data_IF_107464972758
#
_entry.id   IF_107464972758
#
_cell.length_a   1.000
_cell.length_b   1.000
_cell.length_c   1.000
_cell.angle_alpha   90.00
_cell.angle_beta   90.00
_cell.angle_gamma   90.00
#
_symmetry.space_group_name_H-M   'P 1'
#
loop_
_entity.id
_entity.type
_entity.pdbx_description
1 polymer ?
#
# COMPACT_ATOMS: atom_id res chain seq x y z
N UNK A 1 60.16 20.82 -35.21
CA UNK A 1 59.57 21.27 -34.36
C UNK A 1 57.86 20.79 -34.22
N UNK A 2 57.94 19.76 -33.38
CA UNK A 2 56.44 18.89 -32.87
C UNK A 2 55.84 19.14 -32.66
N UNK A 3 54.80 19.82 -32.24
CA UNK A 3 53.86 20.22 -31.70
C UNK A 3 52.36 19.33 -31.07
N UNK A 4 52.97 18.66 -30.08
CA UNK A 4 51.79 18.01 -29.18
C UNK A 4 50.60 18.65 -28.55
N UNK A 5 49.58 18.50 -28.76
CA UNK A 5 48.34 19.10 -29.37
C UNK A 5 47.97 18.13 -27.93
N UNK A 6 47.80 18.70 -26.66
CA UNK A 6 47.07 17.55 -25.57
C UNK A 6 45.69 17.80 -25.31
N UNK A 7 45.19 16.76 -25.55
CA UNK A 7 43.33 16.45 -25.36
C UNK A 7 43.28 16.53 -24.36
N UNK A 8 42.44 17.55 -23.41
CA UNK A 8 42.21 17.73 -22.26
C UNK A 8 40.48 16.51 -22.16
N UNK A 9 40.71 15.51 -21.68
CA UNK A 9 39.04 14.77 -21.68
C UNK A 9 38.64 14.98 -20.23
N UNK A 10 37.26 16.15 -20.33
CA UNK A 10 36.99 16.33 -19.30
C UNK A 10 35.64 15.10 -18.53
N UNK A 11 36.27 14.65 -17.90
CA UNK A 11 35.33 13.17 -17.60
C UNK A 11 34.10 14.00 -16.72
N UNK A 12 32.99 14.24 -17.23
CA UNK A 12 31.92 15.19 -16.01
C UNK A 12 31.30 13.54 -15.57
N UNK A 13 32.22 14.06 -14.63
CA UNK A 13 31.25 13.19 -13.13
C UNK A 13 30.01 13.01 -12.81
N UNK A 14 29.26 12.21 -13.34
CA UNK A 14 27.58 12.62 -13.16
C UNK A 14 27.62 12.61 -11.12
N UNK A 15 27.68 13.45 -10.82
CA UNK A 15 27.34 13.55 -9.43
C UNK A 15 25.57 13.15 -9.32
N UNK A 16 25.30 11.78 -8.83
CA UNK A 16 24.56 11.02 -8.27
C UNK A 16 24.58 11.24 -7.13
N UNK A 17 23.96 12.80 -6.57
CA UNK A 17 23.48 12.82 -5.24
C UNK A 17 22.79 12.06 -4.65
N UNK A 18 23.06 11.26 -4.18
CA UNK A 18 21.65 10.05 -3.30
C UNK A 18 20.74 10.59 -3.52
N UNK A 19 19.69 9.89 -3.91
CA UNK A 19 18.35 10.38 -3.37
C UNK A 19 18.43 10.34 -2.50
N UNK A 20 18.00 11.92 -1.19
CA UNK A 20 17.90 11.33 0.16
C UNK A 20 16.42 10.69 -0.03
N UNK A 21 16.32 9.43 0.71
CA UNK A 21 15.50 8.68 0.71
C UNK A 21 14.38 9.42 2.26
N UNK A 22 13.57 10.16 1.64
CA UNK A 22 13.21 10.93 3.46
C UNK A 22 12.68 9.74 4.28
N UNK A 23 13.40 9.73 5.29
CA UNK A 23 13.07 9.15 6.52
C UNK A 23 12.29 9.21 6.71
N UNK A 24 11.34 8.04 6.89
CA UNK A 24 9.71 8.30 7.29
C UNK A 24 9.87 8.34 8.58
N UNK A 25 8.80 9.47 9.56
CA UNK A 25 8.96 9.47 11.05
C UNK A 25 7.69 9.46 11.50
N UNK A 26 7.75 8.62 12.59
CA UNK A 26 6.75 8.23 13.23
C UNK A 26 5.40 9.31 13.52
N UNK A 27 5.84 10.50 13.44
CA UNK A 27 4.70 11.49 13.60
C UNK A 27 4.15 11.77 12.34
N UNK A 28 5.05 11.43 11.26
CA UNK A 28 3.94 11.39 10.19
C UNK A 28 2.77 10.50 10.00
N UNK A 29 2.47 9.53 10.54
CA UNK A 29 2.00 8.85 10.49
C UNK A 29 0.36 9.04 11.18
N UNK A 30 0.78 10.06 12.18
CA UNK A 30 -0.65 10.39 12.89
C UNK A 30 -1.29 11.37 12.50
N UNK A 31 -2.70 11.23 12.91
CA UNK A 31 -3.73 12.24 12.25
C UNK A 31 -4.37 11.22 11.94
N UNK A 32 -5.83 11.89 11.01
CA UNK A 32 -6.69 11.49 10.24
C UNK A 32 -6.57 11.49 8.79
N UNK A 33 -6.66 10.57 7.78
CA UNK A 33 -6.24 10.29 6.46
C UNK A 33 -7.65 9.47 5.85
N UNK A 34 -8.05 10.34 4.65
CA UNK A 34 -8.16 10.10 3.74
C UNK A 34 -7.79 8.98 2.61
N UNK A 35 -8.35 7.97 2.36
CA UNK A 35 -7.87 7.07 1.34
C UNK A 35 -8.37 7.56 -0.11
N UNK A 36 -7.46 8.43 -0.61
CA UNK A 36 -7.75 8.75 -2.05
C UNK A 36 -8.42 8.25 -3.41
N UNK A 37 -7.11 6.52 -3.08
CA UNK A 37 -7.13 5.50 -4.25
C UNK A 37 -6.76 4.55 -3.88
N UNK A 38 -7.19 3.52 -4.24
CA UNK A 38 -6.99 2.13 -3.62
C UNK A 38 -7.04 1.35 -5.54
N UNK A 39 -5.01 0.89 -5.55
CA UNK A 39 -4.85 0.05 -6.77
C UNK A 39 -5.16 -1.05 -6.02
N UNK A 40 -5.37 -2.24 -6.97
CA UNK A 40 -5.73 -3.39 -5.90
C UNK A 40 -4.66 -4.21 -7.24
N UNK A 41 -4.21 -5.98 -7.62
CA UNK A 41 -4.02 -6.86 -8.02
C UNK A 41 -4.05 -8.52 -7.58
N UNK A 42 -3.84 -9.09 -8.12
CA UNK A 42 -3.86 -10.44 -7.57
C UNK A 42 -4.50 -11.62 -8.01
N UNK A 43 -5.04 -12.60 -8.08
CA UNK A 43 -5.32 -14.03 -8.18
C UNK A 43 -5.88 -14.82 -7.52
N UNK A 44 -7.13 -15.40 -8.48
CA UNK A 44 -8.43 -15.92 -8.33
C UNK A 44 -8.31 -17.36 -8.73
N UNK A 45 -8.98 -18.36 -8.30
CA UNK A 45 -9.47 -19.99 -9.44
C UNK A 45 -10.18 -19.01 -10.50
N UNK A 46 -10.22 -19.78 -11.62
CA UNK A 46 -10.27 -19.95 -13.15
C UNK A 46 -11.97 -20.67 -12.80
N UNK A 47 -13.21 -19.47 -12.91
CA UNK A 47 -14.51 -19.90 -12.68
C UNK A 47 -15.00 -21.58 -13.75
N UNK A 48 -14.14 -20.99 -14.86
CA UNK A 48 -14.06 -22.18 -16.18
C UNK A 48 -13.04 -23.54 -15.64
N UNK A 49 -12.16 -22.84 -14.97
CA UNK A 49 -11.09 -24.06 -14.71
C UNK A 49 -10.65 -24.59 -13.13
N UNK A 50 -11.28 -24.41 -11.92
CA UNK A 50 -11.06 -24.23 -11.16
C UNK A 50 -9.07 -24.79 -10.86
N UNK A 51 -8.77 -25.54 -11.68
CA UNK A 51 -7.07 -25.66 -11.31
C UNK A 51 -6.12 -25.08 -11.90
N UNK A 52 -6.35 -23.96 -12.66
CA UNK A 52 -6.04 -22.65 -13.02
C UNK A 52 -6.28 -21.65 -12.47
N UNK A 53 -4.97 -20.88 -12.27
CA UNK A 53 -5.53 -18.98 -11.59
C UNK A 53 -5.66 -18.18 -12.61
N UNK A 54 -6.17 -17.30 -12.26
CA UNK A 54 -6.39 -16.09 -13.17
C UNK A 54 -6.01 -15.10 -12.31
N UNK A 55 -4.84 -13.83 -13.33
CA UNK A 55 -4.75 -12.62 -12.34
C UNK A 55 -5.84 -11.77 -12.90
N UNK A 56 -5.83 -10.78 -12.08
CA UNK A 56 -6.71 -9.59 -11.91
C UNK A 56 -6.21 -8.26 -11.44
N UNK A 57 -6.45 -7.03 -12.07
CA UNK A 57 -5.43 -5.76 -11.49
C UNK A 57 -6.74 -4.55 -11.69
N UNK A 58 -6.61 -3.31 -11.10
CA UNK A 58 -7.39 -2.78 -11.44
C UNK A 58 -7.46 -1.46 -10.19
N UNK A 59 -7.99 -0.33 -10.14
CA UNK A 59 -8.76 0.94 -9.38
C UNK A 59 -9.92 0.39 -8.99
N UNK A 60 -9.92 0.95 -7.76
CA UNK A 60 -11.60 0.35 -6.67
C UNK A 60 -12.61 1.75 -7.31
N UNK A 61 -13.26 0.99 -7.07
CA UNK A 61 -14.18 1.93 -7.95
C UNK A 61 -15.52 2.25 -6.41
N UNK A 62 -16.28 3.37 -6.35
CA UNK A 62 -17.24 3.46 -5.71
C UNK A 62 -16.33 3.03 -3.65
N UNK A 63 -15.20 4.18 -4.11
CA UNK A 63 -14.55 4.18 -2.57
C UNK A 63 -14.58 4.95 -2.16
N UNK A 64 -14.81 4.65 -0.67
CA UNK A 64 -15.10 5.15 0.58
C UNK A 64 -14.03 4.86 1.66
N UNK A 65 -13.29 5.39 1.90
CA UNK A 65 -11.42 5.44 3.27
C UNK A 65 -11.52 5.87 4.34
N UNK A 66 -11.43 6.03 5.69
CA UNK A 66 -10.40 7.07 6.39
C UNK A 66 -9.28 5.56 7.19
N UNK A 67 -8.86 6.18 7.69
CA UNK A 67 -7.71 5.73 8.66
C UNK A 67 -7.47 6.85 9.25
N UNK A 68 -7.62 6.98 10.52
CA UNK A 68 -7.12 7.57 12.12
C UNK A 68 -6.28 7.04 12.77
N UNK A 69 -4.65 7.82 13.07
CA UNK A 69 -4.07 6.92 13.86
C UNK A 69 -3.29 7.78 14.97
N UNK A 70 -3.64 7.14 16.28
CA UNK A 70 -3.29 8.63 17.13
C UNK A 70 -2.72 7.87 18.43
N UNK A 71 -1.88 8.69 18.92
CA UNK A 71 -1.12 8.48 20.16
C UNK A 71 -1.51 9.18 21.65
N UNK A 72 -1.37 8.15 22.51
CA UNK A 72 -1.26 8.31 23.62
C UNK A 72 -3.49 8.33 24.02
N UNK A 73 -3.69 7.18 24.44
CA UNK A 73 -3.10 5.63 23.91
C UNK A 73 -3.17 5.82 22.24
N UNK A 74 -1.70 5.04 22.18
CA UNK A 74 -1.64 4.45 20.53
C UNK A 74 -2.92 3.73 20.09
N UNK A 75 -3.70 4.12 19.30
CA UNK A 75 -4.91 3.78 18.89
C UNK A 75 -4.93 3.88 17.72
N UNK A 76 -5.77 3.16 16.62
CA UNK A 76 -6.13 3.60 15.54
C UNK A 76 -7.08 2.67 14.88
N UNK A 77 -7.61 3.14 13.73
CA UNK A 77 -8.81 2.98 13.30
C UNK A 77 -8.62 2.55 11.64
N UNK A 78 -8.94 1.74 10.47
CA UNK A 78 -9.62 1.81 9.55
C UNK A 78 -11.03 1.71 9.06
N UNK A 79 -11.59 2.49 8.60
CA UNK A 79 -12.65 2.01 7.61
C UNK A 79 -12.61 2.30 6.09
N UNK A 80 -12.36 1.12 5.55
CA UNK A 80 -12.21 1.05 3.91
C UNK A 80 -13.14 -0.02 3.30
N UNK A 81 -14.36 1.06 2.12
CA UNK A 81 -14.59 -0.05 1.29
C UNK A 81 -14.74 0.38 0.04
N UNK A 82 -14.61 -0.29 -0.84
CA UNK A 82 -14.74 -0.35 -2.21
C UNK A 82 -15.21 -1.64 -2.75
N UNK A 83 -15.56 -1.07 -4.63
CA UNK A 83 -15.41 -2.52 -5.17
C UNK A 83 -14.20 -3.01 -6.12
N UNK A 84 -14.41 -4.18 -6.33
CA UNK A 84 -12.94 -4.65 -7.23
C UNK A 84 -13.79 -5.48 -8.29
N UNK A 85 -13.17 -4.99 -8.96
CA UNK A 85 -13.58 -5.84 -10.42
C UNK A 85 -12.90 -6.82 -10.86
N UNK A 86 -12.86 -8.03 -10.79
CA UNK A 86 -12.18 -9.35 -10.78
C UNK A 86 -12.53 -10.28 -12.19
N UNK A 87 -11.94 -9.29 -13.62
CA UNK A 87 -12.53 -9.78 -14.55
C UNK A 87 -14.19 -9.07 -14.89
N UNK A 88 -14.68 -9.71 -14.65
CA UNK A 88 -16.18 -10.26 -14.76
C UNK A 88 -17.25 -9.99 -14.06
N UNK A 89 -16.26 -10.17 -12.47
CA UNK A 89 -17.16 -10.15 -11.10
C UNK A 89 -16.54 -8.80 -10.17
N UNK A 90 -17.76 -8.08 -10.23
CA UNK A 90 -17.89 -6.93 -9.07
C UNK A 90 -17.75 -7.37 -7.63
N UNK A 91 -16.55 -7.62 -6.54
CA UNK A 91 -16.30 -7.76 -5.52
C UNK A 91 -16.58 -6.35 -4.71
N UNK A 92 -17.27 -6.69 -3.56
CA UNK A 92 -17.61 -5.33 -2.27
C UNK A 92 -16.14 -5.71 -2.12
N UNK A 93 -15.33 -5.01 -0.92
CA UNK A 93 -14.10 -5.04 -0.38
C UNK A 93 -13.87 -4.17 0.61
N UNK A 94 -14.31 -4.73 2.26
CA UNK A 94 -14.18 -4.18 3.00
C UNK A 94 -13.19 -4.47 3.79
N UNK A 95 -12.67 -3.44 4.77
CA UNK A 95 -11.70 -3.31 5.62
C UNK A 95 -11.94 -2.85 6.67
N UNK A 96 -12.15 -2.94 8.02
CA UNK A 96 -12.64 -2.40 9.02
C UNK A 96 -11.82 -2.70 10.73
N UNK A 97 -11.46 -1.75 11.16
CA UNK A 97 -10.68 -1.86 12.44
C UNK A 97 -10.54 -1.16 13.30
N UNK A 98 -10.42 -1.48 14.67
CA UNK A 98 -10.08 -0.26 15.19
C UNK A 98 -10.01 -0.84 16.31
N UNK A 99 -8.56 -0.83 16.55
CA UNK A 99 -7.70 -0.99 17.92
C UNK A 99 -6.59 -0.75 18.48
N UNK A 100 -5.00 -1.22 18.67
CA UNK A 100 -4.27 -0.36 19.09
C UNK A 100 -3.21 -0.97 17.73
N UNK A 101 -2.06 -0.08 17.62
CA UNK A 101 -1.61 -0.04 16.11
C UNK A 101 0.22 0.05 16.96
N UNK A 102 1.26 -0.20 16.25
CA UNK A 102 2.42 -0.85 16.15
C UNK A 102 2.89 -0.41 15.04
N UNK A 103 4.14 0.31 15.47
CA UNK A 103 5.23 0.00 14.06
C UNK A 103 6.18 -1.27 14.48
N UNK A 104 6.48 -2.05 12.91
CA UNK A 104 7.77 -2.87 13.13
C UNK A 104 8.56 -2.77 11.84
N UNK A 105 9.65 -3.50 11.89
CA UNK A 105 10.40 -3.69 10.73
C UNK A 105 10.98 -2.63 10.69
N UNK A 106 11.90 -1.83 11.93
CA UNK A 106 12.38 -0.14 11.50
C UNK A 106 11.19 0.57 11.02
N UNK A 107 10.46 0.71 11.98
CA UNK A 107 9.04 1.73 11.42
C UNK A 107 8.91 1.75 9.81
N UNK A 108 8.55 0.68 8.85
CA UNK A 108 8.46 0.41 8.16
C UNK A 108 7.06 -0.42 7.55
N UNK A 109 6.53 -0.78 8.90
CA UNK A 109 5.19 -1.64 8.71
C UNK A 109 4.69 -1.21 10.01
N UNK A 110 3.47 -0.46 9.40
CA UNK A 110 2.13 -0.46 10.90
C UNK A 110 1.06 -1.68 10.61
N UNK A 111 1.14 -2.02 11.98
CA UNK A 111 0.12 -2.99 12.41
C UNK A 111 -0.68 -2.84 13.05
N UNK A 112 -2.47 -2.75 12.72
CA UNK A 112 -3.52 -2.29 13.24
C UNK A 112 -4.18 -3.86 14.31
N UNK A 113 -4.28 -3.58 15.20
CA UNK A 113 -4.36 -4.89 15.83
C UNK A 113 -5.73 -4.73 17.24
N UNK A 114 -6.91 -5.71 16.82
CA UNK A 114 -7.81 -5.57 17.66
C UNK A 114 -8.75 -7.07 18.43
N UNK A 115 -7.59 -7.60 18.10
CA UNK A 115 -7.76 -8.94 19.34
C UNK A 115 -8.31 -10.04 18.46
N UNK A 116 -9.13 -9.84 17.37
CA UNK A 116 -10.05 -10.44 16.89
C UNK A 116 -9.10 -10.59 14.93
N UNK A 117 -8.70 -9.23 14.68
CA UNK A 117 -8.46 -9.06 13.45
C UNK A 117 -7.40 -8.37 13.36
N UNK A 118 -6.21 -8.75 12.89
CA UNK A 118 -4.78 -8.03 12.42
C UNK A 118 -4.27 -7.50 11.23
N UNK A 119 -4.22 -6.58 11.01
CA UNK A 119 -3.60 -6.08 9.46
C UNK A 119 -2.52 -5.07 9.49
N UNK A 120 -1.50 -6.28 8.73
CA UNK A 120 -0.44 -5.45 7.98
C UNK A 120 -0.05 -4.52 6.77
N UNK A 121 0.56 -3.32 7.53
CA UNK A 121 0.71 -2.32 6.29
C UNK A 121 1.81 -1.61 6.11
N UNK A 122 2.93 -1.93 4.93
CA UNK A 122 3.76 -1.87 5.02
C UNK A 122 3.82 0.05 4.14
N UNK A 123 4.54 0.31 5.17
CA UNK A 123 4.53 2.13 4.28
C UNK A 123 5.73 2.24 3.36
N UNK A 124 5.12 2.29 1.67
CA UNK A 124 6.00 2.55 0.83
C UNK A 124 6.75 4.08 0.83
N UNK A 125 5.51 5.17 1.36
CA UNK A 125 5.88 6.60 1.09
C UNK A 125 5.69 7.33 2.11
N UNK A 126 6.20 8.01 2.85
CA UNK A 126 5.27 8.72 4.21
C UNK A 126 5.73 9.77 4.48
N UNK A 127 5.05 10.89 3.33
CA UNK A 127 4.79 12.26 3.24
C UNK A 127 3.99 12.78 4.79
N UNK A 128 4.23 14.01 4.84
CA UNK A 128 3.04 14.52 6.21
C UNK A 128 1.69 14.69 5.88
N UNK A 129 1.44 15.30 4.30
CA UNK A 129 0.20 14.87 3.91
C UNK A 129 -0.16 13.52 3.17
N UNK A 130 0.53 13.10 2.50
CA UNK A 130 0.48 12.52 1.23
C UNK A 130 1.42 10.38 1.67
N UNK A 131 0.65 9.99 2.02
CA UNK A 131 1.41 8.84 2.46
C UNK A 131 0.53 7.28 1.04
N UNK A 132 1.75 6.65 0.93
CA UNK A 132 1.51 4.93 0.47
C UNK A 132 1.69 3.71 1.09
N UNK A 133 0.74 2.85 1.30
CA UNK A 133 0.85 1.89 2.46
C UNK A 133 0.07 0.64 1.17
N UNK A 134 1.16 -0.48 1.48
CA UNK A 134 0.55 -2.02 0.93
C UNK A 134 -0.48 -2.41 2.02
N UNK A 135 -0.53 -3.71 1.75
CA UNK A 135 -1.08 -4.97 2.04
C UNK A 135 -1.80 -5.65 1.30
N UNK A 136 -1.26 -7.08 1.78
CA UNK A 136 -2.28 -8.37 1.31
C UNK A 136 -3.02 -9.01 2.16
N UNK A 137 -4.36 -9.37 1.75
CA UNK A 137 -5.11 -10.40 2.29
C UNK A 137 -5.64 -11.05 1.19
N UNK A 138 -6.79 -12.60 2.11
CA UNK A 138 -7.58 -13.32 1.45
C UNK A 138 -8.78 -13.07 1.31
N UNK A 139 -9.32 -12.49 0.47
CA UNK A 139 -10.90 -12.13 0.14
C UNK A 139 -11.36 -14.04 0.16
N UNK A 140 -12.17 -14.36 0.93
CA UNK A 140 -13.35 -15.32 0.94
C UNK A 140 -14.67 -14.77 1.07
N UNK A 141 -15.88 -14.61 0.11
CA UNK A 141 -17.02 -14.03 -0.10
C UNK A 141 -18.03 -15.16 0.91
N UNK A 142 -19.04 -14.83 1.60
CA UNK A 142 -19.55 -15.72 2.82
C UNK A 142 -20.43 -16.67 1.88
N UNK A 143 -20.58 -16.58 0.86
CA UNK A 143 -21.67 -17.43 -0.10
C UNK A 143 -20.84 -18.28 -1.58
N UNK A 144 -19.54 -17.77 -1.82
CA UNK A 144 -18.77 -18.71 -2.76
C UNK A 144 -17.88 -19.46 -2.22
N UNK A 145 -17.72 -20.20 -3.47
CA UNK A 145 -16.60 -21.74 -3.63
C UNK A 145 -15.26 -21.48 -4.10
N UNK A 146 -15.15 -19.59 -4.15
CA UNK A 146 -13.69 -19.05 -4.94
C UNK A 146 -13.12 -17.75 -3.84
N UNK A 147 -12.27 -18.29 -3.57
CA UNK A 147 -10.75 -17.40 -2.98
C UNK A 147 -10.40 -16.40 -4.24
N UNK A 148 -9.81 -15.38 -3.23
CA UNK A 148 -9.01 -14.35 -4.25
C UNK A 148 -7.72 -13.77 -2.96
N UNK A 149 -6.37 -13.99 -3.23
CA UNK A 149 -5.49 -13.37 -2.84
C UNK A 149 -5.55 -11.85 -3.54
N UNK A 150 -5.28 -10.60 -2.45
CA UNK A 150 -5.86 -9.23 -3.27
C UNK A 150 -4.45 -9.12 -2.96
N UNK A 151 -3.74 -8.15 -2.83
CA UNK A 151 -2.75 -7.04 -2.85
C UNK A 151 -3.22 -5.70 -3.61
N UNK A 152 -3.28 -4.94 -2.16
CA UNK A 152 -3.70 -3.76 -1.99
C UNK A 152 -2.58 -2.75 -2.14
N UNK A 153 -2.53 -1.60 -2.76
CA UNK A 153 -1.88 -0.68 -2.46
C UNK A 153 -2.70 0.41 -2.26
N UNK A 154 -2.73 1.62 -1.29
CA UNK A 154 -3.67 2.61 -0.56
C UNK A 154 -2.36 4.11 -0.97
N UNK A 155 -3.27 4.97 -1.46
CA UNK A 155 -2.61 6.28 -1.44
C UNK A 155 -3.89 6.90 -0.90
N UNK A 156 -3.26 8.12 0.40
CA UNK A 156 -3.83 8.58 1.58
C UNK A 156 -3.44 9.50 1.68
N UNK A 157 -4.44 10.62 1.83
CA UNK A 157 -3.91 12.17 2.07
C UNK A 157 -4.76 12.67 3.74
N UNK A 158 -3.98 13.43 3.78
CA UNK A 158 -4.71 14.44 5.04
C UNK A 158 -5.43 15.61 4.27
#
# INVERSE_FOLDING_TARGET
>A
VISIIGLAVCFNACDTTPQDSEVFVRQDLLGEWTVSQVAYSGEMPNPLNPSALMQFSGLGTQLMGEVNIYEMPDSGNIDLQFVANLNTIQVPVELASAGTWTLTNSDSTLVLDNDSVSYSFVIVSGLPNTQVWRTSFMQVPADSSYWANIDMELTLIK
#
